data_IF_977189779145
#
_entry.id   IF_977189779145
#
_cell.length_a   1.000
_cell.length_b   1.000
_cell.length_c   1.000
_cell.angle_alpha   90.00
_cell.angle_beta   90.00
_cell.angle_gamma   90.00
#
_symmetry.space_group_name_H-M   'P 1'
#
loop_
_entity.id
_entity.type
_entity.pdbx_description
1 polymer ?
#
# COMPACT_ATOMS: atom_id res chain seq x y z
N UNK A 1 -8.03 31.25 -5.20
CA UNK A 1 -7.27 29.66 -5.35
C UNK A 1 -7.12 28.93 -3.88
N UNK A 2 -8.34 28.42 -3.89
CA UNK A 2 -8.58 27.87 -2.44
C UNK A 2 -8.65 26.22 -3.27
N UNK A 3 -7.46 25.10 -3.04
CA UNK A 3 -7.63 23.98 -3.08
C UNK A 3 -8.12 23.04 -2.05
N UNK A 4 -9.30 22.76 -1.74
CA UNK A 4 -10.18 22.38 -0.12
C UNK A 4 -9.31 20.83 -0.23
N UNK A 5 -8.51 20.11 0.35
CA UNK A 5 -8.32 18.94 0.91
C UNK A 5 -9.45 18.40 1.61
N UNK A 6 -10.44 17.50 0.49
CA UNK A 6 -11.24 16.81 1.69
C UNK A 6 -11.21 15.77 1.94
N UNK A 7 -10.87 15.68 3.48
CA UNK A 7 -10.64 14.49 4.12
C UNK A 7 -12.18 13.91 4.14
N UNK A 8 -12.72 13.30 3.55
CA UNK A 8 -14.08 12.74 4.21
C UNK A 8 -13.90 11.53 5.66
N UNK A 9 -14.09 12.17 6.56
CA UNK A 9 -14.50 11.35 7.52
C UNK A 9 -16.01 10.53 7.19
N UNK A 10 -15.55 8.77 7.54
CA UNK A 10 -16.85 7.76 7.43
C UNK A 10 -17.17 7.84 8.78
N UNK A 11 -18.51 8.77 8.92
CA UNK A 11 -19.40 8.80 9.68
C UNK A 11 -20.32 8.10 9.51
N UNK A 12 -20.99 6.59 10.09
CA UNK A 12 -21.95 6.59 10.13
C UNK A 12 -23.03 7.09 10.56
N UNK A 13 -23.90 7.45 9.87
CA UNK A 13 -25.87 7.77 10.66
C UNK A 13 -26.17 8.12 8.95
N UNK A 14 -27.60 7.61 9.13
CA UNK A 14 -28.44 8.05 7.97
C UNK A 14 -28.57 9.37 7.71
N UNK A 15 -29.16 9.58 6.40
CA UNK A 15 -29.90 10.71 5.48
C UNK A 15 -28.47 10.91 4.94
N UNK A 16 -28.71 10.74 3.58
CA UNK A 16 -27.56 11.43 3.01
C UNK A 16 -28.85 12.23 1.65
N UNK A 17 -29.12 13.81 1.82
CA UNK A 17 -29.52 15.03 0.72
C UNK A 17 -27.83 14.64 0.00
N UNK A 18 -27.89 14.07 -1.34
CA UNK A 18 -27.09 14.25 -2.59
C UNK A 18 -27.25 15.48 -3.24
N UNK A 19 -26.91 16.73 -3.01
CA UNK A 19 -26.68 17.55 -4.02
C UNK A 19 -25.87 17.70 -5.17
N UNK A 20 -26.56 17.25 -5.79
CA UNK A 20 -25.99 16.87 -7.19
C UNK A 20 -24.97 17.94 -7.78
N UNK A 21 -24.11 18.70 -7.29
CA UNK A 21 -23.26 19.48 -8.09
C UNK A 21 -22.19 18.70 -8.94
N UNK A 22 -22.44 18.90 -10.04
CA UNK A 22 -21.80 18.86 -11.32
C UNK A 22 -20.38 18.91 -11.34
N UNK A 23 -19.73 17.71 -11.10
CA UNK A 23 -17.96 17.86 -11.02
C UNK A 23 -17.73 18.49 -12.35
N UNK A 24 -16.81 20.17 -12.24
CA UNK A 24 -16.51 20.26 -13.13
C UNK A 24 -15.49 19.45 -13.77
N UNK A 25 -15.43 19.28 -14.99
CA UNK A 25 -15.28 18.30 -16.37
C UNK A 25 -13.47 18.99 -16.22
N UNK A 26 -13.26 20.17 -15.95
CA UNK A 26 -11.85 20.58 -15.76
C UNK A 26 -10.99 20.00 -14.64
N UNK A 27 -11.66 19.91 -13.40
CA UNK A 27 -11.28 18.58 -12.29
C UNK A 27 -10.67 17.47 -12.98
N UNK A 28 -11.65 16.52 -13.57
CA UNK A 28 -11.56 15.53 -14.09
C UNK A 28 -10.29 15.30 -15.06
N UNK A 29 -10.07 15.95 -16.06
CA UNK A 29 -9.02 16.75 -16.95
C UNK A 29 -7.83 17.04 -15.86
N UNK A 30 -7.74 17.60 -15.17
CA UNK A 30 -6.33 17.75 -14.25
C UNK A 30 -5.69 16.66 -13.15
N UNK A 31 -7.02 15.58 -13.14
CA UNK A 31 -6.30 14.70 -11.74
C UNK A 31 -6.12 13.59 -13.43
N UNK A 32 -6.49 13.62 -14.32
CA UNK A 32 -6.15 12.58 -15.62
C UNK A 32 -4.79 13.07 -15.83
N UNK A 33 -4.32 13.96 -16.34
CA UNK A 33 -3.53 14.33 -16.15
C UNK A 33 -1.67 14.45 -15.09
N UNK A 34 -2.44 14.57 -14.01
CA UNK A 34 -1.74 14.10 -13.01
C UNK A 34 -1.29 12.58 -12.57
N UNK A 35 -2.67 11.69 -12.40
CA UNK A 35 -2.28 10.23 -12.64
C UNK A 35 -1.49 9.81 -13.87
N UNK A 36 -1.13 10.57 -15.11
CA UNK A 36 -0.53 10.32 -15.79
C UNK A 36 0.95 10.67 -15.43
N UNK A 37 1.10 12.11 -14.93
CA UNK A 37 2.12 12.42 -14.91
C UNK A 37 2.89 11.40 -13.93
N UNK A 38 2.05 11.00 -12.91
CA UNK A 38 2.87 10.83 -11.83
C UNK A 38 3.05 8.90 -12.22
N UNK A 39 2.49 8.59 -12.72
CA UNK A 39 2.62 6.98 -13.31
C UNK A 39 4.18 7.00 -14.10
N UNK A 40 4.67 8.04 -14.27
CA UNK A 40 6.32 8.31 -14.70
C UNK A 40 7.14 8.68 -13.94
N UNK A 41 6.51 8.56 -12.91
CA UNK A 41 7.39 8.70 -11.23
C UNK A 41 7.70 7.19 -10.74
N UNK A 42 8.74 7.06 -10.03
CA UNK A 42 9.21 5.73 -9.42
C UNK A 42 8.00 5.88 -8.35
N UNK A 43 8.29 4.64 -7.61
CA UNK A 43 7.23 4.14 -6.71
C UNK A 43 8.25 4.98 -5.45
N UNK A 44 7.81 5.39 -4.20
CA UNK A 44 8.67 5.65 -3.07
C UNK A 44 8.15 4.73 -2.17
N UNK A 45 8.62 3.48 -1.88
CA UNK A 45 8.37 2.38 -0.42
C UNK A 45 9.18 3.19 1.03
N UNK A 46 8.26 3.89 1.79
CA UNK A 46 9.14 3.45 2.93
C UNK A 46 7.51 4.30 3.72
N UNK A 47 8.32 5.22 4.81
CA UNK A 47 8.02 5.66 6.02
C UNK A 47 8.04 7.10 5.66
N UNK A 48 6.82 7.87 5.34
CA UNK A 48 6.63 9.49 4.77
C UNK A 48 6.40 10.18 6.74
N UNK A 49 7.43 10.56 6.94
CA UNK A 49 6.78 11.48 8.02
C UNK A 49 6.47 12.88 7.20
N UNK A 50 5.17 13.28 7.06
CA UNK A 50 4.86 14.53 6.82
C UNK A 50 4.43 15.74 8.07
N UNK A 51 5.32 15.54 8.48
CA UNK A 51 6.26 16.66 9.26
C UNK A 51 7.49 16.70 8.69
N UNK A 52 7.81 17.55 7.75
CA UNK A 52 9.19 17.62 7.04
C UNK A 52 10.28 17.27 7.80
N UNK A 53 10.48 16.17 8.13
CA UNK A 53 12.70 16.02 8.78
C UNK A 53 13.07 14.61 7.94
N UNK A 54 13.75 14.98 7.30
CA UNK A 54 14.77 14.07 6.68
C UNK A 54 16.29 14.65 7.15
N UNK A 55 16.58 15.34 8.77
CA UNK A 55 18.05 15.49 8.70
C UNK A 55 18.03 17.44 8.60
N UNK A 56 17.19 17.77 7.94
CA UNK A 56 17.37 19.17 7.68
C UNK A 56 16.74 20.23 8.32
N UNK A 57 17.95 21.08 8.63
CA UNK A 57 17.49 22.26 9.43
C UNK A 57 16.55 23.40 9.11
N UNK A 58 16.55 23.61 8.06
CA UNK A 58 14.74 24.79 7.48
C UNK A 58 13.68 23.68 7.27
N UNK A 59 12.65 23.81 7.93
CA UNK A 59 11.39 23.47 7.81
C UNK A 59 10.37 24.63 8.51
N UNK A 60 10.76 25.85 8.42
CA UNK A 60 9.76 27.04 8.91
C UNK A 60 8.45 26.81 8.32
N UNK A 61 8.06 26.45 7.56
CA UNK A 61 6.82 26.32 6.40
C UNK A 61 6.02 25.40 7.39
N UNK A 62 6.11 24.56 8.38
CA UNK A 62 5.36 23.14 8.46
C UNK A 62 5.80 22.75 10.35
N UNK A 63 7.16 23.62 10.65
CA UNK A 63 7.47 23.31 12.15
C UNK A 63 5.80 23.75 13.56
N UNK A 64 5.61 24.82 13.05
CA UNK A 64 4.63 25.11 14.47
C UNK A 64 3.11 24.49 13.84
N UNK A 65 2.74 23.48 13.26
CA UNK A 65 1.77 23.08 12.96
C UNK A 65 1.13 21.89 14.30
N UNK A 66 -0.14 22.06 14.53
CA UNK A 66 -0.53 21.57 15.80
C UNK A 66 -0.50 20.12 16.07
N UNK A 67 -0.59 19.80 14.42
CA UNK A 67 -0.64 18.05 13.56
C UNK A 67 -0.04 17.38 13.01
N UNK A 68 0.88 16.77 13.14
CA UNK A 68 2.28 16.26 12.28
C UNK A 68 1.57 14.73 11.84
N UNK A 69 1.61 14.13 10.83
CA UNK A 69 1.09 12.85 10.16
C UNK A 69 2.79 11.71 9.99
N UNK A 70 2.20 10.66 10.13
CA UNK A 70 3.47 9.75 10.27
C UNK A 70 2.87 8.55 9.40
N UNK A 71 3.51 8.50 8.23
CA UNK A 71 2.68 7.91 7.03
C UNK A 71 3.11 6.78 6.70
N UNK A 72 2.95 5.57 6.69
CA UNK A 72 3.97 4.55 6.00
C UNK A 72 3.12 4.32 4.69
N UNK A 73 3.91 4.42 3.70
CA UNK A 73 3.28 4.29 2.14
C UNK A 73 3.72 3.26 1.21
N UNK A 74 3.84 2.78 0.29
CA UNK A 74 4.02 2.12 -1.08
C UNK A 74 3.48 2.42 -2.50
N UNK A 75 3.06 3.45 -2.05
CA UNK A 75 2.41 3.66 -3.67
C UNK A 75 2.78 5.69 -3.41
N UNK A 76 3.21 5.86 -2.57
CA UNK A 76 3.41 7.65 -2.42
C UNK A 76 4.74 7.84 -4.10
N UNK A 77 4.43 8.85 -4.34
CA UNK A 77 5.37 9.35 -5.32
C UNK A 77 6.72 10.31 -5.13
N UNK A 78 7.72 10.06 -4.81
CA UNK A 78 9.06 10.81 -4.68
C UNK A 78 8.67 12.04 -5.82
N UNK A 79 8.51 13.51 -5.76
CA UNK A 79 8.54 14.46 -6.11
C UNK A 79 9.38 15.68 -6.18
N UNK A 80 10.57 15.29 -5.32
CA UNK A 80 11.85 15.56 -5.17
C UNK A 80 12.14 17.17 -6.43
N UNK A 81 12.75 15.82 -7.42
CA UNK A 81 12.70 16.52 -8.19
C UNK A 81 11.95 17.97 -9.18
N UNK A 82 10.67 17.39 -9.03
CA UNK A 82 9.89 18.55 -9.81
C UNK A 82 9.52 19.62 -8.58
N UNK A 83 9.97 19.30 -7.17
CA UNK A 83 9.39 20.47 -6.46
C UNK A 83 10.05 21.88 -6.60
N UNK A 84 9.07 22.89 -6.15
CA UNK A 84 9.82 24.29 -6.65
C UNK A 84 10.30 24.43 -4.96
N UNK A 85 10.55 22.89 -3.88
CA UNK A 85 11.47 23.48 -2.42
C UNK A 85 12.35 22.02 -3.10
N UNK A 86 12.76 21.36 -3.54
CA UNK A 86 13.71 19.93 -3.84
C UNK A 86 14.69 20.26 -3.23
N UNK A 87 15.54 21.44 -2.77
CA UNK A 87 16.56 21.22 -1.77
C UNK A 87 16.26 21.46 -0.53
N UNK A 88 14.99 21.70 -0.53
CA UNK A 88 14.76 21.97 1.36
C UNK A 88 13.48 20.50 1.75
N UNK A 89 12.67 19.78 1.04
CA UNK A 89 11.75 19.18 0.84
C UNK A 89 11.84 17.87 0.18
N UNK A 90 12.22 16.90 0.78
CA UNK A 90 12.05 15.39 0.22
C UNK A 90 10.35 15.56 -0.09
N UNK A 91 9.53 16.05 -0.80
CA UNK A 91 8.72 15.93 -1.29
C UNK A 91 7.50 14.21 -1.29
N UNK A 92 6.82 14.20 -1.16
CA UNK A 92 5.97 12.97 -1.44
C UNK A 92 4.81 13.28 -1.64
N UNK A 93 4.59 12.83 -2.80
CA UNK A 93 2.50 13.16 -3.03
C UNK A 93 1.71 11.77 -2.95
N UNK A 94 0.42 11.39 -2.55
CA UNK A 94 -0.13 10.21 -2.97
C UNK A 94 -1.48 10.77 -3.67
N UNK A 95 -1.59 9.94 -4.54
CA UNK A 95 -2.75 9.70 -5.37
C UNK A 95 -3.91 10.14 -5.04
N UNK A 96 -5.10 10.66 -5.66
CA UNK A 96 -6.54 10.98 -4.44
C UNK A 96 -6.96 9.27 -4.80
N UNK A 97 -7.61 9.35 -3.67
CA UNK A 97 -8.69 8.04 -3.13
C UNK A 97 -7.53 6.88 -2.74
N UNK A 98 -6.35 7.36 -2.27
CA UNK A 98 -5.57 6.58 -1.11
C UNK A 98 -6.01 6.27 0.09
N UNK A 99 -6.08 5.33 0.44
CA UNK A 99 -6.79 4.52 1.64
C UNK A 99 -5.56 4.53 2.94
N UNK A 100 -6.31 5.05 4.33
CA UNK A 100 -5.34 4.75 4.97
C UNK A 100 -5.73 4.61 6.37
N UNK A 101 -5.10 4.10 7.14
CA UNK A 101 -5.57 3.56 8.66
C UNK A 101 -4.96 4.49 9.25
N UNK A 102 -5.45 4.80 10.35
CA UNK A 102 -4.55 5.32 11.81
C UNK A 102 -4.41 4.33 12.14
N UNK A 103 -3.19 3.63 12.48
CA UNK A 103 -2.70 3.32 13.92
C UNK A 103 -2.57 3.80 14.83
N UNK A 104 -1.94 5.34 15.16
CA UNK A 104 -1.35 5.41 16.03
C UNK A 104 -1.82 7.16 16.55
N UNK A 105 -2.00 7.22 17.66
CA UNK A 105 -2.07 8.75 17.78
C UNK A 105 -1.38 8.97 19.08
N UNK A 106 -0.80 9.98 19.04
CA UNK A 106 -0.14 10.13 20.58
C UNK A 106 0.10 12.10 20.91
N UNK A 107 -0.33 12.43 21.77
CA UNK A 107 0.17 13.87 21.91
C UNK A 107 1.96 14.08 22.49
N UNK A 108 2.30 15.11 21.75
CA UNK A 108 3.73 15.70 22.15
C UNK A 108 3.50 16.33 23.17
N UNK A 109 3.66 16.54 24.12
CA UNK A 109 3.54 17.38 25.06
C UNK A 109 4.51 18.83 25.07
N UNK A 110 5.93 18.06 24.90
CA UNK A 110 7.17 19.12 24.41
C UNK A 110 7.01 20.47 23.49
N UNK A 111 5.74 20.00 22.60
CA UNK A 111 6.07 20.62 20.98
C UNK A 111 4.57 20.82 21.27
N UNK A 112 3.43 20.40 22.11
CA UNK A 112 2.15 20.58 22.30
C UNK A 112 1.59 20.01 20.67
N UNK A 113 1.64 19.16 20.49
CA UNK A 113 1.64 19.01 18.77
C UNK A 113 0.82 16.95 18.74
N UNK A 114 -0.49 17.22 18.26
CA UNK A 114 -0.74 15.77 17.90
C UNK A 114 0.10 15.10 16.88
N UNK A 115 0.65 13.93 16.75
CA UNK A 115 1.46 12.74 16.19
C UNK A 115 0.37 11.80 15.76
N UNK A 116 -0.07 11.53 14.29
CA UNK A 116 -1.15 10.55 14.09
C UNK A 116 -0.22 9.69 13.12
N UNK A 117 -0.12 8.75 13.34
CA UNK A 117 0.32 7.06 12.81
C UNK A 117 -0.87 7.09 11.72
N UNK A 118 0.34 6.49 10.53
CA UNK A 118 -1.21 5.95 9.05
C UNK A 118 -0.18 5.05 8.45
N UNK A 119 -1.26 4.10 7.95
CA UNK A 119 -0.43 3.10 7.24
C UNK A 119 -1.60 3.09 5.70
N UNK A 120 -0.51 3.18 4.37
CA UNK A 120 -1.42 3.12 3.76
C UNK A 120 -2.08 2.06 3.33
N UNK A 121 -3.63 1.65 3.35
CA UNK A 121 -3.44 0.23 3.17
C UNK A 121 -4.57 -0.20 1.32
N UNK A 122 -4.41 -1.20 1.14
CA UNK A 122 -4.56 -1.30 -0.68
C UNK A 122 -5.62 -2.31 -0.32
N UNK A 123 -7.27 -1.62 -1.06
CA UNK A 123 -8.40 -2.18 -0.85
C UNK A 123 -8.51 -3.31 -1.64
N UNK A 124 -8.10 -3.54 -2.51
CA UNK A 124 -8.08 -4.59 -3.56
C UNK A 124 -9.54 -4.37 -4.46
N UNK A 125 -10.03 -2.86 -4.31
CA UNK A 125 -11.30 -2.66 -5.32
C UNK A 125 -10.92 -2.22 -6.92
N UNK A 126 -10.16 -2.99 -7.52
CA UNK A 126 -10.04 -3.49 -8.79
C UNK A 126 -10.05 -4.32 -9.52
N UNK A 127 -9.89 -4.16 -11.27
CA UNK A 127 -10.43 -5.43 -11.59
C UNK A 127 -9.32 -6.52 -11.40
N UNK A 128 -7.90 -6.35 -10.93
CA UNK A 128 -6.75 -7.79 -10.96
C UNK A 128 -6.78 -7.57 -9.66
N UNK A 129 -6.47 -8.48 -9.08
CA UNK A 129 -5.66 -7.76 -7.43
C UNK A 129 -4.48 -9.14 -7.66
N UNK A 130 -3.44 -8.75 -6.76
CA UNK A 130 -2.39 -9.99 -6.51
C UNK A 130 -2.21 -9.24 -4.49
N UNK A 131 -2.57 -10.52 -4.04
CA UNK A 131 -2.13 -10.55 -2.75
C UNK A 131 -0.42 -10.86 -2.75
N UNK A 132 0.68 -9.91 -2.33
CA UNK A 132 1.80 -10.29 -2.16
C UNK A 132 2.15 -10.72 -1.09
N UNK A 133 2.93 -11.65 -0.37
CA UNK A 133 3.36 -11.95 0.67
C UNK A 133 4.73 -12.18 0.71
N UNK A 134 5.37 -11.46 1.61
CA UNK A 134 6.75 -11.75 1.48
C UNK A 134 7.85 -10.50 2.58
N UNK A 135 8.77 -10.99 2.88
CA UNK A 135 9.37 -10.42 4.20
C UNK A 135 10.12 -9.24 3.95
N UNK A 136 10.36 -9.29 2.57
CA UNK A 136 10.85 -7.90 1.92
C UNK A 136 10.95 -7.14 1.39
N UNK A 137 9.39 -6.96 1.50
CA UNK A 137 8.72 -6.35 0.42
C UNK A 137 8.68 -4.91 0.34
N UNK A 138 9.49 -4.51 1.86
CA UNK A 138 9.23 -2.92 2.40
C UNK A 138 11.10 -2.74 1.93
N UNK A 139 11.64 -3.18 1.96
CA UNK A 139 13.27 -3.29 1.44
C UNK A 139 13.75 -2.88 -0.26
N UNK A 140 14.61 -1.86 -0.08
CA UNK A 140 14.59 -1.34 -0.95
C UNK A 140 15.77 -2.20 -2.04
N UNK A 141 16.21 -3.01 -1.91
CA UNK A 141 17.30 -3.89 -2.17
C UNK A 141 16.95 -5.18 -3.14
N UNK A 142 15.92 -5.39 -2.44
CA UNK A 142 15.20 -6.86 -2.33
C UNK A 142 14.62 -7.36 -3.63
N UNK A 143 15.73 -8.25 -4.25
CA UNK A 143 15.93 -8.45 -5.59
C UNK A 143 14.74 -8.97 -6.61
N UNK A 144 13.57 -9.26 -5.84
CA UNK A 144 11.84 -9.54 -6.48
C UNK A 144 11.43 -7.90 -6.63
N UNK A 145 12.30 -7.06 -6.21
CA UNK A 145 11.07 -5.46 -6.30
C UNK A 145 11.45 -5.06 -7.89
N UNK A 146 12.61 -5.32 -8.21
CA UNK A 146 11.98 -4.73 -9.76
C UNK A 146 10.90 -5.47 -10.54
N UNK A 147 10.89 -6.94 -10.57
CA UNK A 147 9.72 -7.27 -11.09
C UNK A 147 8.30 -6.67 -10.81
N UNK A 148 8.16 -7.18 -9.24
CA UNK A 148 7.08 -6.28 -8.65
C UNK A 148 6.79 -4.52 -9.34
N UNK A 149 7.67 -3.67 -9.78
CA UNK A 149 8.01 -2.20 -9.87
C UNK A 149 7.09 -2.62 -11.78
N UNK A 150 8.24 -3.38 -12.79
CA UNK A 150 7.83 -3.94 -13.59
C UNK A 150 6.50 -4.12 -13.99
N UNK A 151 5.89 -5.23 -12.82
CA UNK A 151 4.27 -5.84 -12.82
C UNK A 151 3.66 -4.65 -12.99
N UNK A 152 3.77 -3.68 -11.79
CA UNK A 152 2.86 -2.95 -11.80
C UNK A 152 2.75 -1.85 -12.80
N UNK A 153 3.62 -1.13 -13.02
CA UNK A 153 4.09 -0.29 -14.66
C UNK A 153 3.56 -0.62 -15.63
N UNK A 154 3.55 -2.30 -15.93
CA UNK A 154 3.23 -2.93 -17.13
C UNK A 154 1.60 -3.38 -16.59
N UNK A 155 1.30 -3.40 -15.56
CA UNK A 155 0.06 -3.58 -15.10
C UNK A 155 -1.14 -2.18 -15.09
N UNK A 156 -0.44 -1.21 -15.27
CA UNK A 156 -1.65 0.10 -15.09
C UNK A 156 -2.57 -0.15 -16.40
N UNK A 157 -1.75 -0.84 -18.04
CA UNK A 157 -2.48 -0.77 -18.76
C UNK A 157 -4.21 -1.94 -18.29
N UNK A 158 -3.97 -2.92 -17.44
CA UNK A 158 -4.85 -3.60 -17.33
C UNK A 158 -5.11 -3.77 -15.54
N UNK A 159 -4.94 -2.53 -15.13
CA UNK A 159 -5.67 -1.73 -13.59
C UNK A 159 -5.48 -3.19 -12.75
N UNK A 160 -3.86 -3.89 -12.27
CA UNK A 160 -3.25 -4.21 -11.73
C UNK A 160 -2.87 -3.85 -10.65
N UNK A 161 -3.52 -4.39 -9.14
CA UNK A 161 -3.11 -3.89 -7.80
C UNK A 161 -2.79 -4.91 -7.12
N UNK A 162 -1.59 -4.09 -6.36
CA UNK A 162 -0.76 -5.01 -5.50
C UNK A 162 -1.35 -4.67 -4.11
N UNK A 163 -1.51 -6.02 -3.15
CA UNK A 163 -1.53 -6.13 -1.88
C UNK A 163 -0.28 -6.18 -0.92
N UNK A 164 0.36 -5.63 -0.88
CA UNK A 164 1.59 -5.64 -0.27
C UNK A 164 1.27 -6.53 1.38
N UNK A 165 2.21 -8.08 1.83
CA UNK A 165 2.13 -8.43 3.42
C UNK A 165 3.22 -8.61 3.42
N UNK A 166 3.81 -8.52 4.36
CA UNK A 166 5.26 -8.52 4.97
C UNK A 166 5.51 -10.04 5.67
N UNK A 167 4.17 -10.59 6.02
CA UNK A 167 3.75 -12.28 6.76
C UNK A 167 2.32 -13.16 6.96
N UNK A 168 2.70 -14.39 7.09
CA UNK A 168 1.66 -14.85 7.22
C UNK A 168 0.38 -14.23 7.48
N UNK A 169 0.89 -13.67 9.08
CA UNK A 169 -0.52 -13.56 9.94
C UNK A 169 -1.34 -12.30 9.22
N UNK A 170 -0.23 -10.99 8.40
CA UNK A 170 -0.49 -10.08 8.13
C UNK A 170 -1.57 -10.20 6.92
N UNK A 171 -1.47 -11.25 6.16
CA UNK A 171 -2.30 -12.03 4.75
C UNK A 171 -3.58 -12.17 4.83
N UNK A 172 -3.23 -13.41 6.37
CA UNK A 172 -4.37 -14.36 6.47
C UNK A 172 -5.67 -13.32 7.32
N UNK A 173 -4.94 -11.90 8.35
CA UNK A 173 -5.68 -10.63 8.81
C UNK A 173 -6.55 -10.23 7.69
N UNK A 174 -5.90 -9.79 6.47
CA UNK A 174 -6.63 -9.27 5.40
C UNK A 174 -7.79 -9.97 4.44
N UNK A 175 -7.51 -11.53 4.15
CA UNK A 175 -8.09 -12.51 3.59
C UNK A 175 -9.36 -12.57 4.47
N UNK A 176 -9.40 -12.47 5.86
CA UNK A 176 -10.47 -12.84 7.03
C UNK A 176 -11.44 -11.71 7.23
N UNK A 177 -10.87 -10.35 6.15
CA UNK A 177 -11.52 -8.52 6.46
C UNK A 177 -12.35 -9.31 5.26
N UNK A 178 -13.68 -7.94 6.01
CA UNK A 178 -14.47 -7.99 4.62
C UNK A 178 -14.06 -7.84 3.11
N UNK A 179 -12.65 -6.93 2.65
CA UNK A 179 -11.81 -6.79 1.77
C UNK A 179 -11.95 -7.61 0.83
N UNK A 180 -10.92 -8.81 1.74
CA UNK A 180 -10.03 -10.56 1.27
C UNK A 180 -11.47 -11.30 0.87
N UNK A 181 -12.49 -11.09 1.83
CA UNK A 181 -13.87 -12.44 1.83
C UNK A 181 -14.50 -11.88 0.27
N UNK A 182 -14.73 -10.39 -0.38
CA UNK A 182 -15.13 -9.84 -1.77
C UNK A 182 -14.17 -10.35 -3.23
N UNK A 183 -12.91 -11.16 -2.34
CA UNK A 183 -11.72 -11.73 -3.45
C UNK A 183 -11.89 -12.86 -3.41
N UNK A 184 -12.78 -13.34 -2.86
CA UNK A 184 -12.75 -14.91 -2.67
C UNK A 184 -13.48 -15.69 -3.73
N UNK A 185 -13.91 -15.04 -4.43
CA UNK A 185 -15.09 -15.75 -6.00
C UNK A 185 -14.34 -14.43 -7.13
N UNK A 186 -13.23 -13.91 -6.87
CA UNK A 186 -12.87 -13.03 -7.86
C UNK A 186 -12.01 -14.29 -8.66
N UNK A 187 -12.41 -14.18 -9.66
CA UNK A 187 -11.07 -14.98 -10.72
C UNK A 187 -9.86 -13.92 -11.10
N UNK A 188 -9.60 -13.38 -11.40
CA UNK A 188 -8.44 -12.41 -11.29
C UNK A 188 -8.03 -12.12 -10.19
N UNK A 189 -8.43 -12.79 -9.05
CA UNK A 189 -7.47 -12.21 -7.93
C UNK A 189 -6.39 -13.52 -7.70
N UNK A 190 -5.44 -13.22 -7.42
CA UNK A 190 -3.77 -14.01 -7.14
C UNK A 190 -2.89 -14.01 -6.15
N UNK A 191 -2.67 -14.45 -5.42
CA UNK A 191 -2.02 -15.25 -4.36
C UNK A 191 -0.56 -15.22 -4.50
N UNK A 192 0.34 -14.38 -3.84
CA UNK A 192 2.09 -14.53 -4.52
C UNK A 192 2.65 -14.61 -3.39
N UNK A 193 3.31 -15.38 -3.36
CA UNK A 193 4.39 -15.42 -2.13
C UNK A 193 5.71 -16.31 -2.25
N UNK A 194 7.29 -16.01 -1.47
CA UNK A 194 7.88 -17.26 -1.35
C UNK A 194 7.76 -17.94 -0.28
N UNK A 195 8.89 -19.49 -1.04
CA UNK A 195 8.76 -20.63 -0.38
C UNK A 195 9.12 -20.31 1.12
N UNK A 196 10.62 -19.78 0.73
CA UNK A 196 11.43 -19.27 2.11
C UNK A 196 11.12 -17.95 2.36
N UNK A 197 10.85 -17.86 3.66
CA UNK A 197 10.94 -16.35 4.02
C UNK A 197 11.31 -16.26 5.92
N UNK A 198 12.71 -15.53 5.69
CA UNK A 198 13.45 -15.66 6.92
C UNK A 198 12.28 -14.87 8.51
N UNK A 199 11.62 -13.86 7.68
CA UNK A 199 11.13 -13.62 9.22
C UNK A 199 9.99 -14.60 10.21
N UNK A 200 9.78 -16.40 9.39
CA UNK A 200 9.02 -16.89 10.15
C UNK A 200 9.32 -18.25 10.43
N UNK A 201 8.57 -18.57 11.42
CA UNK A 201 8.90 -20.09 12.15
C UNK A 201 8.22 -21.40 11.42
N UNK A 202 8.89 -22.17 10.51
CA UNK A 202 9.99 -22.15 10.14
C UNK A 202 10.02 -21.74 8.93
N UNK A 203 11.58 -20.89 8.61
CA UNK A 203 11.38 -20.15 7.41
C UNK A 203 11.30 -20.98 6.16
N UNK A 204 11.77 -22.23 5.52
CA UNK A 204 11.68 -23.14 5.18
C UNK A 204 10.83 -23.16 4.27
N UNK A 205 9.28 -23.22 4.83
CA UNK A 205 8.02 -23.76 4.63
C UNK A 205 6.89 -22.52 4.49
N UNK A 206 7.31 -21.28 4.82
CA UNK A 206 6.76 -20.19 4.84
C UNK A 206 6.03 -20.01 3.95
N UNK A 207 5.94 -20.26 2.73
CA UNK A 207 5.02 -19.85 1.48
C UNK A 207 3.50 -21.11 1.71
N UNK A 208 4.45 -22.52 1.55
CA UNK A 208 3.47 -23.70 1.64
C UNK A 208 2.36 -23.63 2.89
N UNK A 209 3.23 -22.99 4.07
CA UNK A 209 1.62 -23.02 5.03
C UNK A 209 0.78 -21.60 4.92
N UNK A 210 1.21 -20.75 4.23
CA UNK A 210 0.31 -19.70 3.71
C UNK A 210 -0.83 -20.35 3.37
N UNK A 211 -0.41 -20.71 1.90
CA UNK A 211 -1.37 -21.42 0.96
C UNK A 211 -2.17 -22.52 1.84
N UNK A 212 -1.73 -23.20 2.58
CA UNK A 212 -2.83 -24.73 2.89
C UNK A 212 -3.62 -23.52 4.88
N UNK A 213 -3.22 -22.77 4.84
CA UNK A 213 -4.10 -21.58 5.59
C UNK A 213 -5.26 -20.83 4.67
N UNK A 214 -4.49 -20.37 3.30
CA UNK A 214 -5.63 -19.66 2.44
C UNK A 214 -6.65 -20.78 2.22
N UNK A 215 -6.47 -22.34 2.08
CA UNK A 215 -7.41 -22.78 1.35
C UNK A 215 -8.18 -23.43 2.37
N UNK A 216 -8.27 -23.54 3.74
CA UNK A 216 -8.96 -23.47 5.19
C UNK A 216 -10.14 -22.26 5.13
N UNK A 217 -9.53 -21.37 4.91
CA UNK A 217 -10.69 -19.96 4.85
C UNK A 217 -11.49 -20.34 3.34
N UNK A 218 -11.18 -21.37 2.34
CA UNK A 218 -12.09 -21.65 1.55
C UNK A 218 -11.91 -20.72 -0.02
N UNK A 219 -10.65 -20.03 -0.30
CA UNK A 219 -9.94 -19.34 -0.96
C UNK A 219 -9.67 -20.61 -2.07
N UNK A 220 -9.61 -20.42 -3.42
CA UNK A 220 -9.50 -21.29 -4.33
C UNK A 220 -8.87 -21.02 -5.52
N UNK A 221 -8.32 -19.45 -4.86
CA UNK A 221 -7.65 -18.96 -6.68
C UNK A 221 -6.02 -19.27 -6.52
N UNK A 222 -5.86 -18.95 -7.82
CA UNK A 222 -4.63 -18.86 -8.49
C UNK A 222 -3.45 -18.99 -7.56
N UNK A 223 -2.47 -19.81 -6.88
CA UNK A 223 -1.40 -19.46 -6.00
C UNK A 223 -0.01 -19.70 -6.54
N UNK A 224 0.90 -18.65 -6.26
CA UNK A 224 2.30 -18.46 -7.14
C UNK A 224 2.93 -18.85 -5.93
N UNK A 225 4.08 -19.75 -5.88
CA UNK A 225 4.94 -19.85 -5.13
C UNK A 225 6.28 -19.43 -5.91
N UNK A 226 7.47 -18.89 -5.09
CA UNK A 226 8.47 -18.62 -5.84
C UNK A 226 9.72 -20.00 -5.41
N UNK A 227 10.53 -20.10 -5.46
CA UNK A 227 11.49 -21.44 -5.09
C UNK A 227 12.45 -20.86 -5.59
N UNK A 228 14.18 -21.20 -5.36
CA UNK A 228 15.28 -21.34 -5.93
C UNK A 228 15.11 -23.27 -6.44
N UNK A 229 14.04 -23.86 -6.08
CA UNK A 229 14.56 -25.36 -6.14
C UNK A 229 13.42 -26.25 -6.17
N UNK A 230 12.47 -26.22 -7.57
CA UNK A 230 11.01 -26.98 -7.77
C UNK A 230 11.04 -28.31 -7.00
N UNK A 231 11.76 -28.75 -7.07
CA UNK A 231 12.06 -30.24 -6.76
C UNK A 231 11.56 -30.68 -5.35
N UNK A 232 13.12 -29.48 -4.15
CA UNK A 232 12.27 -29.52 -3.16
C UNK A 232 11.17 -28.87 -2.64
N UNK A 233 10.71 -28.20 -3.46
CA UNK A 233 9.24 -27.18 -2.98
C UNK A 233 8.29 -28.37 -3.06
N UNK A 234 8.39 -29.47 -4.10
CA UNK A 234 6.80 -30.36 -4.47
C UNK A 234 7.17 -31.17 -3.44
N UNK A 235 8.20 -31.50 -2.57
CA UNK A 235 8.58 -32.72 -1.48
C UNK A 235 7.54 -31.82 -0.18
N UNK A 236 8.34 -30.58 0.07
CA UNK A 236 7.47 -30.19 1.13
C UNK A 236 6.36 -29.94 0.75
N UNK A 237 5.55 -29.16 -0.64
CA UNK A 237 4.08 -29.28 -0.23
C UNK A 237 3.34 -30.69 -0.01
N UNK A 238 3.64 -31.76 -0.61
CA UNK A 238 3.19 -33.07 -0.11
C UNK A 238 3.18 -33.26 1.58
N UNK A 239 4.24 -32.95 2.36
CA UNK A 239 4.42 -33.13 3.75
C UNK A 239 3.17 -31.98 4.20
N UNK A 240 2.44 -30.73 3.70
CA UNK A 240 1.43 -30.21 4.57
C UNK A 240 0.13 -30.53 4.15
N UNK A 241 -0.03 -30.58 3.04
CA UNK A 241 -1.06 -30.92 2.51
C UNK A 241 -1.32 -32.74 2.62
#
# INVERSE_FOLDING_TARGET
>A
MEANIICRRLVTSEQFYSDDGTVDSSAAMIMYYLIKGLSHIDFYWGTVVRSADKGGKDMTHFKDRNTVFTISSLTGRSIQYFSNCADEEDEVLFLPHSSFIVCDVQYDQNFRQNRIFLRQIELGLCQNVILWVDDNIFDADWENKRHMEKASTLGTRVNVHFIPKSNTQSALAFLRSEFGERLKDSNTFRIVTDMKRTNETPPSTAGARLIYEVRKLGFEQTCLIFTGHEESAYEKLKTIF
#
